data_IF_797759425318
#
_entry.id   IF_797759425318
#
_cell.length_a   1.000
_cell.length_b   1.000
_cell.length_c   1.000
_cell.angle_alpha   90.00
_cell.angle_beta   90.00
_cell.angle_gamma   90.00
#
_symmetry.space_group_name_H-M   'P 1'
#
loop_
_entity.id
_entity.type
_entity.pdbx_description
1 polymer ?
#
# COMPACT_ATOMS: atom_id res chain seq x y z
N UNK A 1 -11.79 -8.63 9.51
CA UNK A 1 -9.99 -8.90 8.66
C UNK A 1 -10.13 -8.47 7.71
N UNK A 2 -9.00 -7.57 7.30
CA UNK A 2 -9.22 -6.90 6.00
C UNK A 2 -8.86 -7.85 4.63
N UNK A 3 -9.35 -8.14 3.57
CA UNK A 3 -9.19 -9.60 2.41
C UNK A 3 -7.91 -9.13 2.53
N UNK A 4 -7.47 -7.78 1.89
CA UNK A 4 -6.00 -7.64 2.03
C UNK A 4 -4.97 -8.06 2.55
N UNK A 5 -5.12 -8.11 3.97
CA UNK A 5 -3.82 -8.89 4.85
C UNK A 5 -4.74 -10.55 4.81
N UNK A 6 -5.32 -11.09 4.92
CA UNK A 6 -5.75 -12.39 4.85
C UNK A 6 -4.76 -12.80 3.53
N UNK A 7 -4.71 -12.19 2.54
CA UNK A 7 -4.43 -12.61 1.12
C UNK A 7 -2.87 -12.60 1.06
N UNK A 8 -2.30 -11.57 1.71
CA UNK A 8 -0.96 -11.58 1.94
C UNK A 8 -0.49 -12.65 2.97
N UNK A 9 -1.33 -12.59 3.98
CA UNK A 9 -1.18 -13.73 5.19
C UNK A 9 -0.86 -15.13 4.55
N UNK A 10 -1.56 -15.65 3.42
CA UNK A 10 -1.32 -16.59 3.13
C UNK A 10 -0.75 -16.50 1.68
N UNK A 11 -0.15 -15.57 1.17
CA UNK A 11 0.92 -15.32 0.10
C UNK A 11 2.41 -15.82 0.93
N UNK A 12 2.55 -15.09 2.39
CA UNK A 12 3.88 -14.85 2.56
C UNK A 12 3.94 -16.32 3.69
N UNK A 13 2.73 -17.29 3.84
CA UNK A 13 3.05 -18.75 4.25
C UNK A 13 3.78 -19.54 2.97
N UNK A 14 3.22 -19.15 2.18
CA UNK A 14 3.66 -20.17 0.83
C UNK A 14 4.97 -19.77 0.26
N UNK A 15 5.58 -18.82 1.32
CA UNK A 15 7.18 -18.20 0.73
C UNK A 15 7.03 -17.12 -0.54
N UNK A 16 5.66 -16.84 -0.53
CA UNK A 16 5.85 -15.52 -1.43
C UNK A 16 6.53 -14.29 -0.52
N UNK A 17 7.26 -13.48 -1.48
CA UNK A 17 7.39 -11.64 -0.47
C UNK A 17 6.35 -11.38 -1.27
N UNK A 18 5.58 -10.44 -0.81
CA UNK A 18 4.47 -9.04 -1.31
C UNK A 18 5.44 -8.49 -1.57
N UNK A 19 5.29 -7.20 -2.83
CA UNK A 19 5.93 -5.68 -3.07
C UNK A 19 4.62 -5.45 -2.54
N UNK A 20 4.34 -4.22 -1.74
CA UNK A 20 3.36 -3.25 -1.53
C UNK A 20 3.36 -1.72 -2.11
N UNK A 21 2.12 -1.47 -2.81
CA UNK A 21 2.35 -0.29 -3.47
C UNK A 21 0.90 0.51 -2.91
N UNK A 22 1.17 1.98 -2.66
CA UNK A 22 0.24 2.95 -2.21
C UNK A 22 -0.34 3.47 -3.55
N UNK A 23 -1.86 3.17 -3.97
CA UNK A 23 -1.72 4.22 -5.19
C UNK A 23 -1.96 5.44 -4.71
N UNK A 24 -1.35 5.93 -6.56
CA UNK A 24 -1.06 7.33 -6.07
C UNK A 24 -2.03 7.83 -7.57
N UNK A 25 -3.29 8.35 -8.02
CA UNK A 25 -3.52 9.19 -8.80
C UNK A 25 -2.43 10.10 -9.93
N UNK A 26 -2.59 9.84 -10.98
CA UNK A 26 -2.17 10.39 -12.28
C UNK A 26 -2.41 11.13 -12.87
N UNK A 27 -1.59 12.28 -13.31
CA UNK A 27 -2.22 13.16 -14.07
C UNK A 27 -2.66 12.52 -15.46
N UNK A 28 -4.00 12.86 -16.35
CA UNK A 28 -4.31 12.00 -17.31
C UNK A 28 -4.40 10.44 -17.68
N UNK A 29 -4.60 10.42 -16.31
CA UNK A 29 -5.11 8.82 -16.42
C UNK A 29 -6.87 8.82 -15.94
N UNK A 30 -7.10 7.84 -16.30
CA UNK A 30 -8.84 7.86 -15.90
C UNK A 30 -9.29 7.67 -14.78
N UNK A 31 -8.22 7.83 -13.71
CA UNK A 31 -7.75 7.75 -12.48
C UNK A 31 -7.10 8.99 -11.60
N UNK A 32 -7.30 9.98 -12.79
CA UNK A 32 -6.34 11.44 -12.48
C UNK A 32 -7.23 12.14 -10.82
N UNK A 33 -8.60 11.59 -11.33
CA UNK A 33 -9.78 12.39 -10.10
C UNK A 33 -9.75 11.43 -8.64
N UNK A 34 -9.58 10.45 -8.64
CA UNK A 34 -9.50 9.00 -8.33
C UNK A 34 -8.91 9.35 -6.52
N UNK A 35 -9.82 9.25 -5.35
CA UNK A 35 -9.12 9.42 -4.13
C UNK A 35 -7.64 9.18 -3.98
N UNK A 36 -6.74 9.55 -3.36
CA UNK A 36 -5.46 9.02 -2.77
C UNK A 36 -5.52 7.84 -2.19
N UNK A 37 -4.53 6.93 -2.63
CA UNK A 37 -4.73 5.85 -1.33
C UNK A 37 -4.31 5.94 -0.31
N UNK A 38 -5.07 5.71 0.77
CA UNK A 38 -4.83 5.65 1.99
C UNK A 38 -5.22 4.39 2.90
N UNK A 39 -4.13 3.83 3.19
CA UNK A 39 -3.84 2.86 4.24
C UNK A 39 -4.31 3.01 5.52
N UNK A 40 -5.63 1.86 5.85
CA UNK A 40 -5.92 1.88 7.66
C UNK A 40 -4.64 1.76 8.06
N UNK A 41 -4.78 2.25 9.37
CA UNK A 41 -3.86 2.04 10.85
C UNK A 41 -3.24 0.98 11.30
N UNK A 42 -4.78 0.17 11.10
CA UNK A 42 -4.42 -1.56 11.79
C UNK A 42 -3.68 -2.27 10.00
N UNK A 43 -3.84 -1.86 9.18
CA UNK A 43 -2.83 -2.54 7.77
C UNK A 43 -1.84 -2.25 7.82
N UNK A 44 -1.33 -0.68 7.73
CA UNK A 44 0.03 -0.40 8.48
C UNK A 44 0.92 -1.05 9.29
N UNK A 45 0.34 -1.09 10.38
CA UNK A 45 0.63 -1.95 11.76
C UNK A 45 1.15 -3.47 11.65
N UNK A 46 0.38 -4.31 10.58
CA UNK A 46 0.39 -5.16 10.29
C UNK A 46 2.00 -5.22 9.14
N UNK A 47 1.77 -4.44 8.02
CA UNK A 47 2.69 -4.06 7.04
C UNK A 47 4.00 -4.37 7.66
N UNK A 48 4.09 -3.16 8.76
CA UNK A 48 5.55 -2.70 9.40
C UNK A 48 6.04 -4.32 9.88
N UNK A 49 5.01 -4.77 10.25
CA UNK A 49 5.91 -6.66 11.36
C UNK A 49 6.18 -7.42 9.94
N UNK A 50 4.97 -7.27 9.09
CA UNK A 50 5.59 -8.00 7.97
C UNK A 50 7.08 -7.53 6.87
N UNK A 51 7.52 -6.39 6.95
CA UNK A 51 8.48 -5.70 6.77
C UNK A 51 9.55 -6.16 6.97
N UNK A 52 9.62 -6.58 9.05
CA UNK A 52 10.65 -6.72 9.44
C UNK A 52 10.98 -7.94 9.38
N UNK A 53 10.26 -8.95 9.19
CA UNK A 53 10.24 -10.19 8.55
C UNK A 53 10.74 -10.72 7.25
N UNK A 54 10.98 -9.46 6.46
CA UNK A 54 11.06 -9.73 5.53
C UNK A 54 10.53 -10.45 3.82
N UNK A 55 9.46 -10.28 4.75
CA UNK A 55 7.73 -10.81 3.74
C UNK A 55 6.92 -9.92 3.07
N UNK A 56 7.15 -8.24 2.99
CA UNK A 56 6.87 -7.68 2.78
C UNK A 56 8.12 -6.22 2.13
N UNK A 57 7.84 -5.49 1.04
CA UNK A 57 8.88 -5.04 0.44
C UNK A 57 8.12 -3.82 -0.39
N UNK A 58 8.60 -2.58 -0.28
CA UNK A 58 8.39 -1.63 -1.06
C UNK A 58 7.62 -0.47 -0.31
N UNK A 59 8.03 1.12 -1.21
CA UNK A 59 7.86 2.09 -0.26
C UNK A 59 6.34 2.48 -0.11
N UNK A 60 5.10 2.12 0.47
CA UNK A 60 4.15 2.08 0.46
C UNK A 60 3.62 3.21 1.32
N UNK A 61 5.07 3.33 2.31
CA UNK A 61 4.47 4.58 3.38
C UNK A 61 5.31 5.95 2.86
N UNK A 62 5.84 5.95 1.80
CA UNK A 62 6.01 6.95 0.93
C UNK A 62 5.31 7.09 -0.20
N UNK A 63 4.91 6.30 -0.90
CA UNK A 63 4.15 6.43 -1.37
C UNK A 63 2.61 7.27 -1.66
N UNK A 64 2.07 6.61 0.16
CA UNK A 64 1.09 7.22 0.62
C UNK A 64 1.10 8.86 0.62
N UNK A 65 2.06 9.25 1.21
CA UNK A 65 2.77 10.59 1.43
C UNK A 65 2.47 11.19 0.26
N UNK A 66 2.86 10.72 -1.35
CA UNK A 66 3.36 11.26 -1.92
C UNK A 66 2.32 11.37 -2.85
N UNK A 67 0.84 10.19 -2.82
CA UNK A 67 -0.77 10.28 -3.27
C UNK A 67 -1.33 11.53 -2.62
N UNK A 68 -1.16 11.94 -1.43
CA UNK A 68 -1.66 12.88 -1.05
C UNK A 68 -1.17 14.37 -1.28
N UNK A 69 0.00 14.14 -1.58
CA UNK A 69 0.67 15.54 -2.38
C UNK A 69 0.14 15.68 -3.23
N UNK A 70 0.14 14.73 -4.24
CA UNK A 70 0.36 15.05 -5.40
C UNK A 70 -1.32 15.39 -6.33
N UNK A 71 -2.60 15.06 -4.63
CA UNK A 71 -3.59 15.50 -5.40
C UNK A 71 -3.91 16.79 -4.33
N UNK A 72 -3.21 17.40 -4.27
CA UNK A 72 -3.48 18.59 -3.81
C UNK A 72 -3.16 19.77 -4.47
N UNK A 73 -1.95 19.40 -5.44
CA UNK A 73 -1.12 20.02 -6.45
C UNK A 73 -2.21 20.80 -7.54
N UNK A 74 -3.56 20.06 -7.70
CA UNK A 74 -4.70 20.09 -8.54
C UNK A 74 -5.67 20.21 -8.23
#
# INVERSE_FOLDING_TARGET
MYQTLTTIHELTKRGAVVRGHTFIPLPGTPFENAPPGKIPKEIKNELIKLKAYGKVTGDWEKQEEIAQRVTKLW
#
